data_IF_891627171635
#
_entry.id   IF_891627171635
#
_cell.length_a   1.000
_cell.length_b   1.000
_cell.length_c   1.000
_cell.angle_alpha   90.00
_cell.angle_beta   90.00
_cell.angle_gamma   90.00
#
_symmetry.space_group_name_H-M   'P 1'
#
loop_
_entity.id
_entity.type
_entity.pdbx_description
1 polymer ?
#
# COMPACT_ATOMS: atom_id res chain seq x y z
N UNK A 1 -7.65 -8.43 43.26
CA UNK A 1 -7.55 -8.93 41.90
C UNK A 1 -7.75 -8.11 40.69
N UNK A 2 -6.71 -7.58 40.11
CA UNK A 2 -6.79 -6.77 39.58
C UNK A 2 -7.37 -6.71 37.76
N UNK A 3 -8.05 -5.69 37.57
CA UNK A 3 -8.42 -5.64 36.35
C UNK A 3 -8.03 -6.46 35.04
N UNK A 4 -8.50 -8.00 34.13
CA UNK A 4 -7.88 -7.94 32.99
C UNK A 4 -8.98 -7.76 31.97
N UNK A 5 -9.62 -7.13 32.32
CA UNK A 5 -10.38 -6.69 31.05
C UNK A 5 -10.28 -5.15 30.22
N UNK A 6 -9.62 -4.51 30.69
CA UNK A 6 -8.54 -3.15 30.54
C UNK A 6 -7.48 -3.75 29.00
N UNK A 7 -6.74 -4.73 28.99
CA UNK A 7 -5.66 -4.79 28.52
C UNK A 7 -6.02 -5.71 27.13
N UNK A 8 -7.28 -6.11 26.98
CA UNK A 8 -7.76 -7.25 25.91
C UNK A 8 -8.65 -6.13 24.57
N UNK A 9 -8.88 -4.99 25.07
CA UNK A 9 -9.77 -4.14 23.97
C UNK A 9 -8.35 -3.01 23.31
N UNK A 10 -7.48 -2.80 24.17
CA UNK A 10 -6.68 -2.00 23.73
C UNK A 10 -5.64 -2.69 22.78
N UNK A 11 -5.29 -3.96 23.20
CA UNK A 11 -4.63 -4.83 21.95
C UNK A 11 -5.29 -4.78 20.27
N UNK A 12 -6.26 -5.12 20.43
CA UNK A 12 -7.50 -5.51 19.37
C UNK A 12 -7.12 -4.00 18.29
N UNK A 13 -7.22 -2.66 18.65
CA UNK A 13 -7.03 -1.77 18.03
C UNK A 13 -5.45 -1.24 17.58
N UNK A 14 -4.36 -1.61 18.81
CA UNK A 14 -3.17 -1.52 18.14
C UNK A 14 -2.85 -2.61 17.31
N UNK A 15 -3.72 -4.09 16.78
CA UNK A 15 -3.62 -4.90 16.15
C UNK A 15 -3.86 -4.45 14.41
N UNK A 16 -5.10 -3.93 14.71
CA UNK A 16 -5.65 -2.90 13.57
C UNK A 16 -5.30 -1.87 13.05
N UNK A 17 -4.23 -1.75 13.37
CA UNK A 17 -3.84 -0.05 13.20
C UNK A 17 -2.41 -0.74 11.95
N UNK A 18 -1.88 -1.90 12.58
CA UNK A 18 -0.52 -2.59 11.76
C UNK A 18 -0.98 -3.26 11.01
N UNK A 19 -2.02 -3.83 11.01
CA UNK A 19 -2.94 -4.38 9.68
C UNK A 19 -3.67 -4.14 8.84
N UNK A 20 -3.64 -2.41 8.74
CA UNK A 20 -4.24 -1.46 7.91
C UNK A 20 -3.33 -1.42 7.00
N UNK A 21 -1.96 -1.80 7.08
CA UNK A 21 -1.31 -1.40 5.25
C UNK A 21 -0.33 -0.35 6.33
N UNK A 22 0.96 -0.49 5.31
CA UNK A 22 2.11 0.52 4.91
C UNK A 22 2.00 2.12 4.17
N UNK A 23 0.89 2.80 5.18
CA UNK A 23 0.55 3.96 4.54
C UNK A 23 0.65 4.71 5.90
N UNK A 24 1.48 6.10 6.25
CA UNK A 24 1.29 6.70 7.17
C UNK A 24 -0.09 7.17 7.62
N UNK A 25 -1.03 6.66 8.44
CA UNK A 25 -1.77 7.19 8.69
C UNK A 25 -0.79 8.29 9.91
N UNK A 26 -1.27 9.51 9.23
CA UNK A 26 -0.43 10.13 10.32
C UNK A 26 -1.03 10.83 11.37
N UNK A 27 -0.54 10.79 12.77
CA UNK A 27 -0.65 11.05 14.18
C UNK A 27 -2.56 11.59 14.28
N UNK A 28 -2.37 12.75 13.37
CA UNK A 28 -3.84 13.52 13.50
C UNK A 28 -4.97 13.04 13.07
N UNK A 29 -4.89 11.98 11.98
CA UNK A 29 -5.83 11.14 11.31
C UNK A 29 -6.25 10.10 11.92
N UNK A 30 -5.50 9.42 13.61
CA UNK A 30 -5.93 8.54 13.88
C UNK A 30 -6.49 9.08 15.10
N UNK A 31 -6.12 10.31 15.84
CA UNK A 31 -6.18 11.52 16.62
C UNK A 31 -7.82 11.49 16.26
N UNK A 32 -7.99 11.90 15.46
CA UNK A 32 -9.38 12.67 14.65
C UNK A 32 -10.56 11.34 14.36
N UNK A 33 -10.24 10.29 14.42
CA UNK A 33 -10.93 8.87 14.59
C UNK A 33 -10.75 8.08 15.55
N UNK A 34 -10.15 8.45 16.47
CA UNK A 34 -10.06 8.15 18.00
C UNK A 34 -11.01 9.32 18.75
N UNK A 35 -10.98 10.21 18.24
CA UNK A 35 -11.94 11.55 19.10
C UNK A 35 -13.20 11.08 18.77
N UNK A 36 -13.83 10.93 17.33
CA UNK A 36 -14.94 10.54 16.32
C UNK A 36 -15.61 9.54 17.15
N UNK A 37 -14.56 8.50 17.53
CA UNK A 37 -15.14 7.02 18.37
C UNK A 37 -15.18 7.65 19.70
N UNK A 38 -14.70 8.41 20.35
CA UNK A 38 -14.81 9.22 21.89
C UNK A 38 -16.04 9.60 22.40
N UNK A 39 -16.65 10.34 21.01
CA UNK A 39 -17.71 11.76 21.20
C UNK A 39 -18.65 10.67 20.72
N UNK A 40 -18.80 9.98 19.65
CA UNK A 40 -19.93 9.07 19.45
C UNK A 40 -20.38 7.93 20.94
N UNK A 41 -19.14 7.49 21.36
CA UNK A 41 -19.38 6.42 22.85
C UNK A 41 -20.16 7.45 23.86
N UNK A 42 -19.47 8.89 24.24
CA UNK A 42 -20.22 9.51 25.10
C UNK A 42 -21.28 9.88 25.02
N UNK A 43 -21.60 10.04 23.57
CA UNK A 43 -23.24 10.40 23.32
C UNK A 43 -24.31 9.33 23.72
N UNK A 44 -23.77 8.37 23.20
CA UNK A 44 -24.58 7.37 23.79
C UNK A 44 -24.55 7.24 24.79
N UNK A 45 -23.74 7.41 25.88
CA UNK A 45 -23.51 7.53 27.62
C UNK A 45 -24.12 8.80 27.70
N UNK A 46 -24.67 9.39 27.20
CA UNK A 46 -25.37 10.55 27.44
C UNK A 46 -26.60 10.02 27.14
N UNK A 47 -27.15 9.77 26.27
CA UNK A 47 -28.62 9.30 25.79
C UNK A 47 -29.19 7.99 27.11
N UNK A 48 -27.95 7.21 27.08
CA UNK A 48 -28.74 5.89 28.27
C UNK A 48 -28.83 6.58 29.33
N UNK A 49 -27.99 7.28 29.96
CA UNK A 49 -27.79 8.22 31.30
C UNK A 49 -29.42 8.92 31.22
N UNK A 50 -29.57 9.83 30.12
CA UNK A 50 -30.95 10.49 30.08
C UNK A 50 -31.93 9.51 30.10
N UNK A 51 -32.53 8.43 29.37
CA UNK A 51 -33.59 7.61 29.81
C UNK A 51 -33.54 6.71 31.27
N UNK A 52 -32.44 6.74 31.70
CA UNK A 52 -32.57 5.89 32.82
C UNK A 52 -33.15 6.94 33.81
N UNK A 53 -32.50 8.59 33.87
CA UNK A 53 -32.93 9.73 34.62
C UNK A 53 -34.48 9.77 34.84
N UNK A 54 -34.49 10.01 33.45
CA UNK A 54 -36.20 10.40 33.07
C UNK A 54 -37.26 8.69 33.56
N UNK A 55 -36.85 7.32 33.75
CA UNK A 55 -37.38 6.43 34.29
C UNK A 55 -37.31 6.34 35.66
N UNK A 56 -35.83 7.02 36.44
CA UNK A 56 -35.99 7.23 37.82
C UNK A 56 -36.86 8.37 38.45
N UNK A 57 -37.22 9.78 37.64
CA UNK A 57 -37.82 10.63 38.07
C UNK A 57 -39.65 9.83 38.10
N UNK A 58 -40.07 9.27 36.86
CA UNK A 58 -41.08 8.04 36.69
C UNK A 58 -41.52 7.97 37.79
N UNK A 59 -40.12 7.09 38.56
CA UNK A 59 -40.58 5.78 39.55
C UNK A 59 -40.76 6.89 40.97
N UNK A 60 -39.94 7.67 41.02
CA UNK A 60 -39.93 9.00 42.23
C UNK A 60 -41.23 9.60 42.11
N UNK A 61 -41.60 10.13 41.02
CA UNK A 61 -43.37 10.37 41.07
C UNK A 61 -44.12 9.35 41.59
N UNK A 62 -44.37 8.74 40.81
CA UNK A 62 -45.18 7.79 41.46
C UNK A 62 -44.92 7.39 42.83
N UNK A 63 -43.60 7.05 43.64
CA UNK A 63 -43.70 6.60 44.82
C UNK A 63 -44.02 7.46 45.71
N UNK A 64 -43.94 8.89 45.84
CA UNK A 64 -44.46 10.25 46.45
C UNK A 64 -45.74 10.05 46.31
N UNK A 65 -46.41 9.90 45.24
CA UNK A 65 -48.28 10.24 45.04
C UNK A 65 -48.67 9.00 45.89
N UNK A 66 -47.66 7.79 45.68
CA UNK A 66 -48.38 6.57 46.55
C UNK A 66 -47.83 6.47 48.09
N UNK A 67 -46.69 7.36 48.31
CA UNK A 67 -46.81 7.79 50.29
C UNK A 67 -47.89 9.09 50.14
N UNK A 68 -48.45 10.26 49.19
CA UNK A 68 -49.43 10.82 49.93
C UNK A 68 -50.52 10.03 49.63
N UNK A 69 -51.07 8.97 48.73
CA UNK A 69 -52.35 8.42 48.86
C UNK A 69 -52.12 7.28 49.95
N UNK A 70 -51.75 6.72 50.51
CA UNK A 70 -51.29 5.86 52.09
C UNK A 70 -51.38 6.20 52.91
N UNK A 71 -50.59 8.11 53.03
CA UNK A 71 -50.96 8.51 54.06
C UNK A 71 -52.18 9.41 54.51
N UNK A 72 -53.45 9.63 53.15
CA UNK A 72 -54.70 10.33 53.69
C UNK A 72 -55.89 9.07 53.68
N UNK A 73 -55.49 7.87 53.21
CA UNK A 73 -55.77 6.55 53.83
C UNK A 73 -56.09 6.26 55.05
N UNK A 74 -54.39 6.38 56.20
CA UNK A 74 -54.30 6.03 57.32
C UNK A 74 -54.88 7.33 57.85
N UNK A 75 -54.99 8.33 57.63
CA UNK A 75 -55.21 9.79 58.61
C UNK A 75 -56.97 9.68 58.68
N UNK A 76 -57.71 8.90 57.37
CA UNK A 76 -59.36 9.00 57.46
C UNK A 76 -59.16 7.66 58.39
N UNK A 77 -59.04 6.40 58.24
CA UNK A 77 -58.72 5.16 59.16
C UNK A 77 -58.95 5.55 60.58
N UNK A 78 -57.64 6.21 61.39
CA UNK A 78 -57.43 6.95 62.25
C UNK A 78 -58.61 7.49 62.77
N UNK A 79 -59.22 8.93 61.79
CA UNK A 79 -60.16 9.91 62.42
C UNK A 79 -61.69 8.40 62.56
N UNK A 80 -61.97 7.68 61.71
CA UNK A 80 -62.84 7.29 61.42
C UNK A 80 -62.84 5.56 62.97
N UNK A 81 -61.70 5.28 63.03
CA UNK A 81 -61.42 4.75 64.06
C UNK A 81 -61.54 5.64 65.59
N UNK A 82 -61.71 6.90 65.69
CA UNK A 82 -61.76 7.50 67.14
C UNK A 82 -62.92 7.83 67.10
N UNK A 83 -64.12 8.11 65.94
CA UNK A 83 -65.65 8.30 66.10
C UNK A 83 -66.71 7.08 66.07
N UNK A 84 -66.07 5.58 66.25
CA UNK A 84 -66.59 4.39 67.19
C UNK A 84 -67.69 3.81 66.69
N UNK A 85 -67.91 4.16 65.37
CA UNK A 85 -69.31 3.57 64.60
C UNK A 85 -68.73 2.41 63.58
N UNK A 86 -69.23 1.33 63.75
CA UNK A 86 -68.78 0.42 62.87
C UNK A 86 -69.03 0.26 61.49
N UNK A 87 -69.75 1.43 61.09
CA UNK A 87 -70.57 1.52 59.55
C UNK A 87 -69.18 2.42 59.03
N UNK A 88 -68.52 3.38 60.21
CA UNK A 88 -67.61 4.16 59.14
C UNK A 88 -65.66 3.05 59.27
N UNK A 89 -65.17 2.39 60.50
CA UNK A 89 -64.87 1.23 60.15
C UNK A 89 -65.00 0.51 59.17
N UNK A 90 -65.79 -0.02 58.76
CA UNK A 90 -66.11 -0.50 57.25
C UNK A 90 -65.72 -0.18 55.64
N UNK A 91 -66.60 1.29 56.32
CA UNK A 91 -65.75 2.34 54.82
C UNK A 91 -64.42 2.55 55.01
N UNK A 92 -64.11 2.83 55.74
CA UNK A 92 -62.60 3.05 56.23
C UNK A 92 -61.97 1.73 55.62
N UNK A 93 -62.28 0.49 55.79
CA UNK A 93 -61.71 -1.07 55.34
C UNK A 93 -61.92 -0.40 53.69
N UNK A 94 -63.11 -0.89 53.13
CA UNK A 94 -63.39 -0.69 51.61
C UNK A 94 -62.24 0.24 51.14
N UNK A 95 -62.34 1.51 51.79
CA UNK A 95 -61.04 2.51 50.81
C UNK A 95 -59.96 2.05 50.88
N UNK A 96 -59.54 2.00 52.16
CA UNK A 96 -58.11 0.90 52.22
C UNK A 96 -57.94 0.08 50.59
N UNK A 97 -59.10 -1.15 51.05
CA UNK A 97 -58.63 -1.84 50.57
C UNK A 97 -58.72 -1.81 48.62
N UNK A 98 -59.56 -1.06 48.58
CA UNK A 98 -59.76 -0.30 46.75
C UNK A 98 -58.86 0.94 46.59
N UNK A 99 -58.05 1.45 47.52
CA UNK A 99 -56.80 1.89 47.25
C UNK A 99 -56.04 1.23 46.93
N UNK A 100 -55.85 -0.09 47.91
CA UNK A 100 -54.56 -1.05 47.53
C UNK A 100 -54.42 -2.05 46.04
N UNK A 101 -55.80 -2.41 45.64
CA UNK A 101 -56.07 -2.78 44.55
C UNK A 101 -55.43 -1.97 43.43
N UNK A 102 -56.14 -0.29 43.45
CA UNK A 102 -55.84 0.44 42.20
C UNK A 102 -53.89 0.50 42.44
N UNK A 103 -53.45 0.70 43.59
CA UNK A 103 -52.21 0.45 43.70
C UNK A 103 -51.18 -0.72 42.94
N UNK A 104 -51.50 -1.58 43.38
CA UNK A 104 -51.67 -3.02 43.07
C UNK A 104 -51.31 -2.70 41.24
N UNK A 105 -52.46 -2.22 40.66
CA UNK A 105 -52.38 -2.19 39.47
C UNK A 105 -51.59 -1.00 38.68
N UNK A 106 -51.48 -0.13 39.24
CA UNK A 106 -50.00 0.93 38.98
C UNK A 106 -48.88 0.47 38.94
N UNK A 107 -48.84 -0.25 39.62
CA UNK A 107 -46.89 -0.67 40.57
C UNK A 107 -46.90 -1.58 39.19
N UNK A 108 -47.64 -2.45 38.69
CA UNK A 108 -48.29 -3.72 37.87
C UNK A 108 -47.54 -3.02 36.25
N UNK A 109 -48.59 -2.00 35.56
CA UNK A 109 -48.15 -1.13 35.00
C UNK A 109 -46.80 -0.62 34.95
N UNK A 110 -46.55 -0.12 35.94
CA UNK A 110 -45.28 0.75 36.04
C UNK A 110 -44.16 -0.51 35.84
N UNK A 111 -44.54 -1.80 36.09
CA UNK A 111 -43.23 -2.75 36.33
C UNK A 111 -42.79 -3.22 34.80
N UNK A 112 -44.70 -3.40 34.04
CA UNK A 112 -44.32 -3.71 33.08
C UNK A 112 -43.57 -3.07 32.01
N UNK A 113 -44.34 -1.40 32.30
CA UNK A 113 -43.54 -0.65 31.15
C UNK A 113 -42.06 -0.23 31.53
N UNK A 114 -41.18 -0.17 32.24
CA UNK A 114 -39.68 -0.52 32.68
C UNK A 114 -39.27 -1.27 32.33
N UNK A 115 -39.98 -2.76 32.56
CA UNK A 115 -39.26 -4.03 31.91
C UNK A 115 -39.05 -4.29 30.37
N UNK A 116 -40.37 -3.44 29.89
CA UNK A 116 -40.70 -3.62 27.75
C UNK A 116 -39.63 -2.14 27.41
N UNK A 117 -39.48 -1.47 27.91
CA UNK A 117 -38.52 0.02 27.77
C UNK A 117 -36.96 -0.90 27.99
N UNK A 118 -36.79 -1.41 29.02
CA UNK A 118 -35.36 -2.04 28.84
C UNK A 118 -34.71 -3.04 28.06
N UNK A 119 -36.12 -3.77 28.06
CA UNK A 119 -35.48 -4.82 27.18
C UNK A 119 -35.64 -4.75 25.36
N UNK A 120 -36.22 -3.59 24.82
CA UNK A 120 -36.23 -2.83 24.13
C UNK A 120 -35.04 -2.11 23.77
N UNK A 121 -34.16 -1.33 24.89
CA UNK A 121 -33.15 -0.82 24.70
C UNK A 121 -31.88 -1.72 24.86
N UNK A 122 -32.11 -2.78 25.05
CA UNK A 122 -30.66 -4.10 25.26
C UNK A 122 -31.30 -4.38 23.81
N UNK A 123 -31.78 -5.00 23.07
CA UNK A 123 -32.05 -5.46 21.84
C UNK A 123 -32.08 -4.35 20.76
N UNK A 124 -32.02 -2.99 20.68
CA UNK A 124 -31.69 -1.98 20.05
C UNK A 124 -30.40 -1.99 20.38
N UNK A 125 -29.60 -1.97 21.09
CA UNK A 125 -27.71 -1.88 21.62
C UNK A 125 -27.33 -3.45 20.93
N UNK A 126 -27.79 -4.01 21.16
CA UNK A 126 -27.58 -5.80 20.44
C UNK A 126 -27.23 -5.65 19.00
N UNK A 127 -28.72 -4.92 18.41
CA UNK A 127 -28.73 -4.81 16.63
C UNK A 127 -27.63 -4.34 16.38
N UNK A 128 -27.53 -3.21 16.74
CA UNK A 128 -26.29 -2.25 16.57
C UNK A 128 -24.90 -2.38 16.78
N UNK A 129 -25.19 -3.29 17.59
CA UNK A 129 -23.67 -4.45 17.89
C UNK A 129 -23.36 -5.35 16.89
N UNK A 130 -24.42 -5.86 16.34
CA UNK A 130 -24.24 -7.21 15.54
C UNK A 130 -23.95 -6.16 13.62
N UNK A 131 -24.91 -4.77 13.93
CA UNK A 131 -24.91 -4.32 12.25
C UNK A 131 -23.61 -3.61 12.28
N UNK A 132 -22.80 -3.44 13.34
CA UNK A 132 -21.15 -3.05 13.13
C UNK A 132 -20.27 -4.53 12.51
N UNK A 133 -20.67 -5.31 13.56
CA UNK A 133 -20.07 -6.31 13.61
C UNK A 133 -19.61 -7.22 12.48
N UNK A 134 -21.35 -6.82 11.17
CA UNK A 134 -21.49 -7.47 10.03
C UNK A 134 -20.67 -6.24 9.09
N UNK A 135 -20.20 -5.39 9.17
CA UNK A 135 -19.99 -4.01 8.55
C UNK A 135 -18.38 -4.16 8.60
N UNK A 136 -17.79 -4.71 9.73
CA UNK A 136 -16.56 -4.93 9.73
C UNK A 136 -15.82 -6.40 9.61
N UNK A 137 -16.75 -7.28 9.44
CA UNK A 137 -16.28 -8.66 8.90
C UNK A 137 -15.94 -8.15 7.30
N UNK A 138 -17.53 -7.36 6.46
CA UNK A 138 -17.41 -7.25 4.87
C UNK A 138 -15.72 -6.32 4.82
N UNK A 139 -15.44 -5.49 5.87
CA UNK A 139 -14.20 -5.04 5.19
C UNK A 139 -12.57 -5.64 5.60
N UNK A 140 -13.10 -6.51 6.51
CA UNK A 140 -12.04 -7.17 6.43
C UNK A 140 -11.78 -8.24 5.28
N UNK A 141 -13.07 -8.96 5.11
CA UNK A 141 -12.89 -9.38 3.81
C UNK A 141 -12.72 -8.71 2.37
N UNK A 142 -12.89 -7.49 2.19
CA UNK A 142 -12.50 -6.73 1.16
C UNK A 142 -10.55 -6.72 1.62
N UNK A 143 -10.01 -6.20 2.79
CA UNK A 143 -8.99 -5.94 2.95
C UNK A 143 -8.00 -7.13 2.15
N UNK A 144 -8.53 -8.67 3.07
CA UNK A 144 -7.66 -9.71 2.77
C UNK A 144 -7.94 -9.83 1.15
N UNK A 145 -8.95 -9.49 0.38
CA UNK A 145 -9.09 -9.89 -1.34
C UNK A 145 -8.15 -8.79 -1.67
N UNK A 146 -7.61 -7.46 -0.74
CA UNK A 146 -6.70 -6.09 -1.48
C UNK A 146 -5.04 -6.97 -1.28
N UNK A 147 -5.07 -7.23 -0.35
CA UNK A 147 -3.64 -7.75 -0.01
C UNK A 147 -3.31 -9.21 -0.77
N UNK A 148 -4.34 -9.85 -0.97
CA UNK A 148 -3.43 -11.02 -2.11
C UNK A 148 -3.44 -10.60 -3.14
N UNK A 149 -4.24 -9.29 -3.92
CA UNK A 149 -3.95 -8.75 -5.10
C UNK A 149 -2.75 -8.08 -5.50
N UNK A 150 -2.55 -7.65 -4.25
CA UNK A 150 -1.25 -6.66 -4.01
C UNK A 150 0.12 -7.83 -4.13
N UNK A 151 -0.17 -8.73 -3.59
CA UNK A 151 1.19 -9.60 -3.42
C UNK A 151 1.56 -10.46 -4.00
N UNK A 152 0.38 -10.70 -5.34
CA UNK A 152 0.33 -11.34 -6.97
C UNK A 152 1.36 -9.92 -7.68
N UNK A 153 0.69 -8.60 -7.64
CA UNK A 153 1.31 -7.63 -8.35
C UNK A 153 3.14 -7.46 -7.91
N UNK A 154 3.05 -7.30 -6.47
CA UNK A 154 4.61 -7.67 -5.91
C UNK A 154 5.49 -8.36 -6.41
N UNK A 155 5.12 -10.12 -6.59
CA UNK A 155 5.50 -10.72 -7.11
C UNK A 155 5.97 -10.26 -8.57
N UNK A 156 5.43 -10.38 -9.41
CA UNK A 156 5.49 -10.21 -10.62
C UNK A 156 6.30 -8.54 -11.06
N UNK A 157 6.26 -7.80 -10.23
CA UNK A 157 7.29 -6.70 -10.54
C UNK A 157 8.78 -7.19 -9.45
N UNK A 158 8.58 -7.63 -8.90
CA UNK A 158 10.45 -8.28 -8.42
C UNK A 158 10.44 -9.33 -8.86
N UNK A 159 10.37 -10.40 -9.97
CA UNK A 159 10.42 -10.87 -11.20
C UNK A 159 10.84 -10.24 -12.50
N UNK A 160 10.11 -8.69 -12.87
CA UNK A 160 10.45 -8.05 -13.45
C UNK A 160 12.11 -6.93 -13.14
N UNK A 161 12.06 -6.89 -11.75
CA UNK A 161 13.25 -5.86 -11.76
C UNK A 161 14.50 -7.10 -11.52
N UNK A 162 14.13 -8.13 -10.71
CA UNK A 162 15.43 -9.32 -11.23
C UNK A 162 15.60 -9.30 -12.64
N UNK A 163 14.79 -9.48 -13.34
CA UNK A 163 15.29 -9.64 -15.09
C UNK A 163 16.46 -8.46 -15.30
N UNK A 164 15.87 -7.36 -15.00
CA UNK A 164 16.05 -5.98 -15.14
C UNK A 164 17.82 -5.88 -14.51
N UNK A 165 17.62 -6.42 -13.48
CA UNK A 165 19.07 -6.51 -12.64
C UNK A 165 20.00 -7.11 -13.54
N UNK A 166 19.83 -8.35 -13.84
CA UNK A 166 20.15 -9.08 -14.49
C UNK A 166 20.83 -8.84 -16.15
N UNK A 167 20.14 -8.36 -16.75
CA UNK A 167 20.38 -7.36 -17.81
C UNK A 167 20.91 -6.32 -17.98
N UNK A 168 21.46 -5.59 -16.76
CA UNK A 168 21.88 -4.84 -16.75
C UNK A 168 23.83 -4.72 -16.04
N UNK A 169 23.35 -6.15 -15.30
CA UNK A 169 24.96 -6.57 -15.22
C UNK A 169 25.46 -7.56 -16.13
N UNK A 170 25.14 -7.67 -17.05
CA UNK A 170 25.63 -7.76 -18.71
C UNK A 170 26.79 -7.07 -18.96
N UNK A 171 27.75 -7.29 -19.37
CA UNK A 171 29.30 -6.97 -19.49
C UNK A 171 29.37 -6.58 -21.23
N UNK A 172 29.75 -5.56 -21.56
CA UNK A 172 30.11 -5.22 -23.15
C UNK A 172 31.56 -6.24 -23.21
N UNK A 173 31.46 -7.18 -24.27
CA UNK A 173 32.43 -8.19 -24.54
C UNK A 173 32.92 -7.64 -26.20
N UNK A 174 34.51 -7.26 -26.27
CA UNK A 174 35.70 -7.44 -27.68
C UNK A 174 34.88 -8.57 -28.03
N UNK A 175 34.87 -8.65 -28.98
CA UNK A 175 34.94 -9.59 -30.24
C UNK A 175 35.52 -10.20 -31.13
N UNK A 176 35.95 -8.43 -31.98
CA UNK A 176 37.08 -8.53 -32.85
C UNK A 176 38.38 -7.25 -32.85
N UNK A 177 39.52 -6.95 -33.25
CA UNK A 177 40.13 -6.02 -33.40
C UNK A 177 40.95 -5.92 -34.74
N UNK A 178 40.40 -5.26 -35.63
CA UNK A 178 41.48 -4.93 -36.98
C UNK A 178 41.68 -3.51 -37.06
N UNK A 179 42.90 -3.91 -38.10
CA UNK A 179 43.94 -3.69 -38.29
C UNK A 179 43.71 -2.66 -39.56
N UNK A 180 44.78 -1.31 -39.49
CA UNK A 180 44.31 -1.10 -41.13
C UNK A 180 45.35 -0.51 -41.62
N UNK A 181 45.65 -0.63 -42.93
CA UNK A 181 46.75 0.48 -43.37
C UNK A 181 46.84 2.13 -43.22
N UNK A 182 47.71 2.98 -43.36
CA UNK A 182 48.19 3.94 -43.06
C UNK A 182 47.32 4.61 -44.08
N UNK A 183 46.71 5.60 -43.45
CA UNK A 183 46.19 6.40 -44.20
C UNK A 183 44.50 5.79 -45.09
N UNK A 184 44.32 4.33 -45.18
CA UNK A 184 43.23 3.68 -45.42
C UNK A 184 42.29 2.88 -44.80
N UNK A 185 40.80 3.27 -45.69
CA UNK A 185 40.23 2.17 -44.96
C UNK A 185 39.84 1.00 -45.21
N UNK A 186 40.10 0.11 -46.18
CA UNK A 186 40.34 -0.92 -47.00
C UNK A 186 40.42 -2.07 -45.54
N UNK A 187 40.10 -3.11 -45.42
CA UNK A 187 40.10 -4.26 -44.92
C UNK A 187 41.17 -4.98 -45.71
N UNK A 188 42.24 -5.58 -44.61
CA UNK A 188 43.12 -6.63 -44.89
C UNK A 188 42.80 -8.30 -45.25
N UNK A 189 43.15 -8.97 -45.50
CA UNK A 189 42.75 -10.09 -45.54
C UNK A 189 42.78 -10.29 -44.21
N UNK A 190 43.65 -10.42 -43.45
CA UNK A 190 43.57 -10.53 -41.98
C UNK A 190 42.59 -10.14 -41.31
N UNK A 191 42.14 -8.63 -41.65
CA UNK A 191 40.85 -8.19 -41.08
C UNK A 191 39.40 -9.30 -41.22
N UNK A 192 39.64 -9.30 -42.18
CA UNK A 192 38.75 -10.04 -42.68
C UNK A 192 38.32 -11.48 -42.70
N UNK A 193 39.46 -11.81 -41.76
CA UNK A 193 39.70 -13.56 -41.61
C UNK A 193 39.42 -12.93 -39.75
N UNK A 194 39.53 -12.08 -39.21
CA UNK A 194 39.23 -11.62 -38.11
C UNK A 194 38.14 -11.67 -37.24
N UNK A 195 36.71 -10.46 -38.44
CA UNK A 195 35.78 -10.24 -38.61
C UNK A 195 34.66 -11.52 -39.05
N UNK A 196 35.40 -12.20 -39.57
CA UNK A 196 34.66 -13.98 -40.23
C UNK A 196 34.74 -14.74 -38.83
N UNK A 197 35.32 -14.39 -38.08
CA UNK A 197 35.90 -14.90 -36.41
C UNK A 197 34.45 -14.42 -35.73
N UNK A 198 34.94 -13.40 -35.89
CA UNK A 198 33.20 -12.80 -34.79
C UNK A 198 31.95 -12.64 -35.44
N UNK A 199 31.82 -13.18 -36.65
CA UNK A 199 30.18 -13.16 -37.15
C UNK A 199 29.32 -14.02 -35.86
N UNK A 200 30.15 -15.46 -36.43
CA UNK A 200 29.38 -16.40 -35.46
C UNK A 200 29.17 -16.04 -33.91
N UNK A 201 30.25 -15.38 -33.10
CA UNK A 201 29.85 -14.92 -32.08
C UNK A 201 28.64 -13.62 -31.84
N UNK A 202 28.52 -13.07 -32.71
CA UNK A 202 27.86 -11.83 -32.35
C UNK A 202 26.51 -12.52 -32.93
N UNK A 203 26.29 -13.24 -34.02
CA UNK A 203 25.16 -13.89 -34.31
C UNK A 203 24.36 -14.83 -33.18
N UNK A 204 24.84 -15.66 -32.17
CA UNK A 204 25.02 -16.51 -31.33
C UNK A 204 24.31 -15.30 -29.97
N UNK A 205 24.50 -14.00 -30.28
CA UNK A 205 24.01 -13.01 -29.29
C UNK A 205 22.65 -12.14 -30.25
N UNK A 206 22.03 -12.74 -30.82
CA UNK A 206 21.06 -12.21 -31.78
C UNK A 206 20.33 -11.02 -30.95
N UNK A 207 20.10 -10.75 -29.84
CA UNK A 207 19.09 -9.97 -29.40
C UNK A 207 19.97 -8.17 -28.92
N UNK A 208 21.80 -8.95 -28.74
CA UNK A 208 22.46 -8.03 -28.67
C UNK A 208 22.55 -6.40 -29.31
N UNK A 209 23.12 -5.39 -29.35
CA UNK A 209 23.73 -4.45 -30.53
C UNK A 209 25.51 -4.78 -30.48
N UNK A 210 25.74 -4.65 -31.59
CA UNK A 210 27.26 -4.29 -32.19
C UNK A 210 27.78 -3.21 -32.79
N UNK A 211 28.77 -2.34 -31.35
CA UNK A 211 29.12 -1.32 -31.44
C UNK A 211 30.58 -1.18 -31.90
N UNK A 212 31.15 -0.48 -33.28
CA UNK A 212 32.36 -0.66 -33.93
C UNK A 212 32.62 0.90 -33.51
N UNK A 213 33.77 0.82 -33.02
CA UNK A 213 34.83 1.98 -32.65
C UNK A 213 36.23 1.94 -33.57
N UNK A 214 36.11 3.40 -34.13
CA UNK A 214 37.49 3.40 -35.04
C UNK A 214 38.36 4.18 -34.76
N UNK A 215 39.32 4.20 -34.79
CA UNK A 215 40.44 5.12 -34.14
C UNK A 215 41.82 5.24 -35.24
N UNK A 216 42.41 6.25 -34.94
CA UNK A 216 43.76 7.19 -35.86
C UNK A 216 44.77 7.14 -34.83
N UNK A 217 45.81 6.85 -35.96
CA UNK A 217 47.14 7.03 -35.06
C UNK A 217 47.90 8.78 -34.87
N UNK A 218 46.98 9.44 -34.57
CA UNK A 218 47.41 10.40 -34.41
C UNK A 218 48.26 11.55 -35.31
N UNK A 219 48.36 11.32 -36.39
CA UNK A 219 49.25 11.63 -37.46
C UNK A 219 48.26 12.43 -38.19
N UNK A 220 48.91 13.91 -38.07
CA UNK A 220 47.85 14.63 -39.12
C UNK A 220 47.39 14.60 -40.26
N UNK A 221 46.04 14.86 -40.59
CA UNK A 221 45.45 14.68 -41.58
C UNK A 221 45.45 15.62 -42.58
N UNK A 222 46.30 15.81 -43.75
CA UNK A 222 46.92 16.94 -43.75
C UNK A 222 46.40 17.13 -45.82
N UNK A 223 45.81 15.85 -46.24
CA UNK A 223 45.87 15.98 -47.71
C UNK A 223 45.02 14.39 -47.80
N UNK A 224 44.09 14.66 -48.45
CA UNK A 224 43.20 13.52 -49.17
C UNK A 224 41.87 13.45 -49.19
N UNK A 225 41.11 12.33 -49.31
CA UNK A 225 39.03 12.32 -48.98
C UNK A 225 38.72 12.39 -47.60
N UNK A 226 39.67 12.63 -46.36
CA UNK A 226 39.41 12.20 -45.15
C UNK A 226 39.75 13.90 -44.67
N UNK A 227 39.11 14.67 -43.87
CA UNK A 227 39.30 16.33 -43.17
C UNK A 227 39.89 16.33 -42.21
N UNK A 228 39.62 15.21 -41.61
CA UNK A 228 40.21 14.96 -39.78
C UNK A 228 40.35 13.52 -40.02
N UNK A 229 41.43 13.09 -38.32
CA UNK A 229 41.49 11.37 -37.51
C UNK A 229 40.26 10.89 -37.34
N UNK A 230 39.14 12.28 -37.22
CA UNK A 230 37.44 11.65 -36.73
C UNK A 230 37.38 11.28 -37.86
N UNK A 231 37.09 12.01 -39.31
CA UNK A 231 36.33 11.46 -40.25
C UNK A 231 36.90 10.18 -40.91
N UNK A 232 38.28 10.16 -40.46
CA UNK A 232 39.36 8.95 -41.03
C UNK A 232 38.74 7.25 -40.26
N UNK A 233 38.27 7.71 -38.99
CA UNK A 233 38.25 6.83 -37.76
C UNK A 233 36.72 6.20 -37.94
N UNK A 234 35.83 7.13 -37.99
CA UNK A 234 34.47 6.95 -38.53
C UNK A 234 34.67 6.12 -39.69
N UNK A 235 35.09 6.51 -40.80
CA UNK A 235 34.61 5.62 -41.68
C UNK A 235 35.56 4.43 -42.02
N UNK A 236 36.40 3.81 -40.96
CA UNK A 236 37.39 2.91 -40.62
C UNK A 236 36.09 1.66 -40.07
N UNK A 237 35.45 2.74 -39.03
CA UNK A 237 34.06 1.81 -38.70
C UNK A 237 33.03 1.73 -39.42
N UNK A 238 32.27 2.03 -40.61
CA UNK A 238 31.70 2.38 -41.00
C UNK A 238 31.64 1.22 -42.43
N UNK A 239 33.27 1.11 -42.81
CA UNK A 239 34.00 -0.11 -43.76
C UNK A 239 33.69 -1.68 -42.72
N UNK A 240 33.91 -1.79 -41.51
CA UNK A 240 33.54 -3.10 -40.96
C UNK A 240 32.41 -3.22 -40.67
N UNK A 241 31.16 -2.31 -40.18
CA UNK A 241 30.00 -2.35 -40.05
C UNK A 241 29.62 -2.45 -41.54
N UNK A 242 29.79 -2.34 -42.70
CA UNK A 242 29.39 -2.74 -44.15
C UNK A 242 29.60 -4.23 -44.60
N UNK A 243 30.71 -4.30 -44.30
CA UNK A 243 31.43 -6.05 -43.85
C UNK A 243 30.74 -6.85 -43.29
N UNK A 244 30.38 -6.34 -42.02
CA UNK A 244 29.28 -7.34 -41.13
C UNK A 244 28.24 -7.12 -41.50
N UNK A 245 27.68 -6.75 -42.31
CA UNK A 245 25.88 -6.92 -42.77
C UNK A 245 26.49 -7.70 -43.97
N UNK A 246 27.27 -7.12 -44.98
CA UNK A 246 27.69 -8.21 -45.86
C UNK A 246 27.51 -10.16 -45.70
N UNK A 247 28.17 -10.07 -44.59
CA UNK A 247 28.24 -11.29 -43.97
C UNK A 247 26.86 -11.63 -43.40
N UNK A 248 25.84 -11.14 -43.26
CA UNK A 248 24.29 -11.89 -42.69
C UNK A 248 24.38 -11.15 -41.30
N UNK A 249 25.24 -10.55 -40.57
CA UNK A 249 24.75 -9.89 -39.47
C UNK A 249 23.59 -8.78 -39.83
N UNK A 250 22.56 -9.65 -38.24
CA UNK A 250 21.14 -8.76 -38.31
C UNK A 250 20.90 -8.00 -37.31
N UNK A 251 22.02 -7.85 -36.39
CA UNK A 251 21.96 -7.43 -35.24
C UNK A 251 22.21 -5.71 -34.91
N UNK A 252 21.54 -5.05 -34.78
CA UNK A 252 21.52 -3.45 -34.79
C UNK A 252 23.04 -3.23 -34.49
N UNK A 253 23.66 -2.71 -35.50
CA UNK A 253 25.26 -2.20 -35.84
C UNK A 253 25.21 -1.01 -35.45
N UNK A 254 25.72 0.02 -34.34
CA UNK A 254 26.74 1.20 -34.47
C UNK A 254 27.89 1.44 -34.71
N UNK A 255 28.38 2.64 -35.51
CA UNK A 255 29.57 2.92 -35.31
C UNK A 255 30.22 4.20 -35.20
N UNK A 256 31.43 4.54 -34.88
CA UNK A 256 31.98 5.41 -33.89
C UNK A 256 33.10 5.84 -34.28
N UNK A 257 33.75 6.81 -34.72
CA UNK A 257 34.82 7.30 -34.53
C UNK A 257 35.00 8.17 -33.26
N UNK A 258 36.64 7.49 -32.70
CA UNK A 258 36.94 8.30 -31.77
C UNK A 258 38.39 8.86 -32.02
N UNK A 259 38.40 9.47 -33.40
CA UNK A 259 39.77 10.00 -33.81
C UNK A 259 41.19 9.38 -33.31
N UNK A 260 42.04 10.38 -32.93
CA UNK A 260 42.86 9.74 -32.29
C UNK A 260 43.01 10.04 -30.82
N UNK A 261 41.97 10.20 -30.11
CA UNK A 261 42.07 10.22 -28.73
C UNK A 261 42.24 9.12 -27.60
N UNK A 262 42.06 7.73 -28.18
CA UNK A 262 42.47 6.54 -27.38
C UNK A 262 43.40 5.93 -27.60
N UNK A 263 44.87 6.49 -28.05
CA UNK A 263 45.52 5.75 -28.31
C UNK A 263 46.31 4.51 -27.36
N UNK A 264 46.76 3.51 -27.73
CA UNK A 264 47.00 2.45 -26.80
C UNK A 264 48.86 1.91 -26.95
N UNK A 265 49.15 2.52 -28.34
CA UNK A 265 50.74 2.79 -28.35
C UNK A 265 51.00 3.99 -28.60
N UNK A 266 52.11 3.39 -28.61
CA UNK A 266 53.51 5.27 -29.06
C UNK A 266 53.14 5.96 -29.71
N UNK A 267 52.77 6.83 -30.25
CA UNK A 267 52.08 7.82 -31.21
C UNK A 267 53.46 8.85 -32.12
N UNK A 268 54.22 8.41 -31.38
CA UNK A 268 55.74 8.98 -32.53
C UNK A 268 56.41 7.69 -33.07
N UNK A 269 56.45 6.61 -32.27
CA UNK A 269 57.16 5.29 -33.31
C UNK A 269 55.71 4.49 -34.39
N UNK A 270 56.43 4.27 -35.64
CA UNK A 270 55.71 3.13 -36.72
C UNK A 270 55.15 2.14 -36.02
N UNK A 271 55.65 1.31 -35.40
CA UNK A 271 54.46 0.15 -34.54
C UNK A 271 53.98 0.92 -33.76
N UNK A 272 53.42 1.33 -32.93
CA UNK A 272 52.88 2.43 -31.63
C UNK A 272 51.40 2.95 -32.58
N UNK A 273 51.45 3.42 -33.98
CA UNK A 273 50.82 4.29 -34.91
C UNK A 273 50.40 2.95 -35.44
N UNK A 274 50.99 1.83 -35.90
CA UNK A 274 50.04 0.45 -36.65
C UNK A 274 48.99 0.45 -35.23
N UNK A 275 49.28 -0.09 -34.40
CA UNK A 275 48.33 -0.42 -33.24
C UNK A 275 46.98 0.33 -33.33
N UNK A 276 47.61 1.72 -33.17
CA UNK A 276 46.43 3.14 -32.58
C UNK A 276 45.73 3.31 -34.40
N UNK A 277 45.72 2.60 -35.57
CA UNK A 277 45.28 2.19 -36.92
C UNK A 277 43.97 0.99 -36.89
N UNK A 278 43.13 1.13 -35.78
CA UNK A 278 42.34 -0.38 -35.67
C UNK A 278 40.66 0.51 -35.40
N UNK A 279 39.84 -0.56 -35.83
CA UNK A 279 38.72 -0.41 -35.33
C UNK A 279 38.43 -2.00 -34.26
N UNK A 280 37.48 -1.61 -33.28
CA UNK A 280 37.20 -2.92 -31.99
C UNK A 280 35.55 -2.85 -32.70
N UNK A 281 35.09 -4.00 -32.47
CA UNK A 281 34.11 -4.58 -32.53
C UNK A 281 33.75 -5.27 -31.18
N UNK A 282 32.73 -4.64 -30.53
CA UNK A 282 31.88 -4.98 -29.34
C UNK A 282 30.35 -5.27 -29.13
N UNK A 283 30.35 -6.32 -28.63
CA UNK A 283 28.73 -7.09 -28.46
C UNK A 283 28.33 -5.94 -27.20
N UNK A 284 27.41 -5.37 -26.83
CA UNK A 284 26.70 -5.16 -26.27
C UNK A 284 25.33 -5.03 -25.67
N UNK A 285 25.37 -5.81 -24.60
CA UNK A 285 23.87 -6.89 -24.23
C UNK A 285 22.69 -5.45 -24.14
N UNK A 286 21.61 -6.24 -24.40
CA UNK A 286 20.12 -5.48 -24.53
C UNK A 286 19.88 -5.39 -23.11
N UNK A 287 19.55 -3.53 -23.27
CA UNK A 287 19.73 -3.00 -21.68
C UNK A 287 20.91 -2.27 -21.27
N UNK A 288 21.99 -2.24 -22.13
CA UNK A 288 22.99 -1.84 -21.33
C UNK A 288 23.28 -0.59 -22.22
N UNK A 289 22.69 -0.45 -23.15
CA UNK A 289 22.88 1.14 -23.63
C UNK A 289 21.54 2.22 -23.77
N UNK A 290 21.40 2.52 -22.25
CA UNK A 290 20.19 3.61 -21.94
C UNK A 290 21.12 4.67 -21.20
#
# INVERSE_FOLDING_TARGET
MRSIAGIAIVSIFVFSVILSGCGKLSKEEFAMEMDKYNQQNAASHTDLGNQVSELSGKVDAQGDALRSEVSMAKEAAITASQQGDADTITAAKEAAESGDAKLREELMQTADMVSEKAQQAAMSGDQKLQDQIAALESTNKMQSQSISDLEAALMETKKALNATKEMAAAKPMMVATVQFPSGKIGLTAAAMEALDGAVAKIQANADASVLVKGHADGSPVLRGRYRSNWDLSQARADSVVQYLKGKGVTNTIRSRGLGHTEPIGPVNTKAGRAQNRRAEVIIVPAGSMM
#
